data_IF_310727353430
#
_entry.id   IF_310727353430
#
_cell.length_a   1.000
_cell.length_b   1.000
_cell.length_c   1.000
_cell.angle_alpha   90.00
_cell.angle_beta   90.00
_cell.angle_gamma   90.00
#
_symmetry.space_group_name_H-M   'P 1'
#
loop_
_entity.id
_entity.type
_entity.pdbx_description
1 polymer ?
#
# COMPACT_ATOMS: atom_id res chain seq x y z
N UNK A 1 68.33 -54.64 4.01
CA UNK A 1 68.00 -53.24 4.87
C UNK A 1 67.01 -52.71 3.88
N UNK A 2 65.91 -52.45 4.11
CA UNK A 2 65.23 -51.73 3.43
C UNK A 2 63.97 -50.97 4.49
N UNK A 3 64.22 -50.11 4.95
CA UNK A 3 63.37 -49.25 5.89
C UNK A 3 62.38 -48.85 5.28
N UNK A 4 61.03 -48.68 5.46
CA UNK A 4 59.82 -48.20 5.02
C UNK A 4 59.32 -46.60 6.07
N UNK A 5 59.78 -45.84 5.74
CA UNK A 5 58.58 -44.45 6.86
C UNK A 5 57.78 -44.32 6.25
N UNK A 6 56.55 -44.57 6.63
CA UNK A 6 55.34 -44.42 6.66
C UNK A 6 54.90 -43.06 7.29
N UNK A 7 54.71 -42.12 6.39
CA UNK A 7 54.35 -40.23 6.68
C UNK A 7 52.90 -40.38 7.02
N UNK A 8 52.24 -40.29 8.13
CA UNK A 8 50.87 -40.60 8.48
C UNK A 8 50.28 -38.77 8.35
N UNK A 9 49.70 -38.41 7.31
CA UNK A 9 49.13 -37.04 7.21
C UNK A 9 48.28 -36.88 7.97
N UNK A 10 48.12 -36.40 8.92
CA UNK A 10 46.75 -36.34 9.87
C UNK A 10 46.46 -35.22 9.08
N UNK A 11 44.89 -35.54 8.43
CA UNK A 11 43.72 -34.70 8.33
C UNK A 11 42.78 -33.56 9.13
N UNK A 12 43.59 -32.67 9.11
CA UNK A 12 42.54 -31.35 10.40
C UNK A 12 41.43 -31.36 9.33
N UNK A 13 40.16 -31.84 10.06
CA UNK A 13 38.85 -31.51 10.03
C UNK A 13 38.68 -30.21 10.38
N UNK A 14 39.13 -29.22 9.43
CA UNK A 14 38.19 -27.79 10.33
C UNK A 14 36.69 -27.99 10.20
N UNK A 15 35.84 -27.68 11.26
CA UNK A 15 34.48 -27.86 11.43
C UNK A 15 33.96 -26.48 10.30
N UNK A 16 33.42 -27.22 9.33
CA UNK A 16 32.80 -26.02 8.52
C UNK A 16 31.80 -25.47 9.74
N UNK A 17 31.63 -23.97 9.90
CA UNK A 17 30.31 -23.62 10.71
C UNK A 17 29.61 -23.52 9.68
N UNK A 18 28.53 -23.81 9.70
CA UNK A 18 27.36 -23.39 8.74
C UNK A 18 26.47 -22.04 9.45
N UNK A 19 26.55 -21.06 9.20
CA UNK A 19 26.00 -19.54 9.28
C UNK A 19 24.59 -20.18 8.94
N UNK A 20 23.09 -20.12 9.31
CA UNK A 20 22.51 -19.81 9.15
C UNK A 20 21.81 -18.46 9.05
N UNK A 21 21.96 -18.05 7.87
CA UNK A 21 21.79 -16.39 8.03
C UNK A 21 19.97 -16.98 7.94
N UNK A 22 19.71 -16.50 8.50
CA UNK A 22 18.26 -16.54 9.09
C UNK A 22 17.90 -14.99 8.52
N UNK A 23 17.67 -15.00 7.04
CA UNK A 23 16.92 -13.30 6.83
C UNK A 23 15.73 -13.09 7.23
N UNK A 24 15.75 -12.72 8.67
CA UNK A 24 14.15 -12.71 9.27
C UNK A 24 13.48 -11.60 8.02
N UNK A 25 12.99 -11.84 6.72
CA UNK A 25 12.14 -10.94 5.86
C UNK A 25 11.70 -9.64 6.81
N UNK A 26 11.79 -8.49 7.12
CA UNK A 26 10.88 -7.89 7.74
C UNK A 26 10.09 -7.18 6.94
N UNK A 27 8.49 -7.48 6.63
CA UNK A 27 7.74 -6.11 5.93
C UNK A 27 8.60 -4.95 5.84
N UNK A 28 9.02 -4.30 5.44
CA UNK A 28 9.54 -2.68 5.05
C UNK A 28 8.50 -2.15 5.01
N UNK A 29 7.35 -1.06 5.06
CA UNK A 29 6.47 -0.30 4.77
C UNK A 29 6.65 0.92 4.58
N UNK A 30 6.46 2.49 3.99
CA UNK A 30 6.38 3.45 3.66
C UNK A 30 6.03 4.31 4.52
N UNK A 31 6.70 5.15 5.09
CA UNK A 31 6.64 6.35 6.39
C UNK A 31 6.04 7.47 5.92
N UNK A 32 4.47 7.53 5.93
CA UNK A 32 4.43 8.68 5.38
C UNK A 32 4.11 9.79 7.14
N UNK A 33 4.50 11.25 6.62
CA UNK A 33 4.01 12.00 7.62
C UNK A 33 2.87 13.28 7.14
N UNK A 34 2.37 13.97 7.91
CA UNK A 34 1.45 14.85 7.12
C UNK A 34 1.39 15.75 7.87
N UNK A 35 1.64 16.85 6.88
CA UNK A 35 1.36 18.37 7.45
C UNK A 35 1.04 19.08 8.27
N UNK A 36 0.66 18.84 9.58
CA UNK A 36 -0.35 18.54 10.73
C UNK A 36 -0.46 20.45 10.94
N UNK A 37 0.77 21.60 10.10
CA UNK A 37 0.38 22.60 10.37
C UNK A 37 -0.48 23.40 9.51
N UNK A 38 -1.10 22.40 8.43
CA UNK A 38 -1.94 23.06 7.40
C UNK A 38 -3.32 22.33 8.04
N UNK A 39 -4.49 23.69 7.66
CA UNK A 39 -5.98 23.62 8.08
C UNK A 39 -6.95 22.68 6.99
N UNK A 40 -5.91 22.37 5.89
CA UNK A 40 -6.76 21.45 4.25
C UNK A 40 -6.43 20.06 4.66
N UNK A 41 -5.12 19.49 5.21
CA UNK A 41 -4.48 18.39 5.63
C UNK A 41 -5.24 18.03 6.73
N UNK A 42 -5.38 18.92 8.13
CA UNK A 42 -5.74 18.44 9.13
C UNK A 42 -7.25 18.10 9.50
N UNK A 43 -7.90 19.08 8.14
CA UNK A 43 -9.48 18.75 7.98
C UNK A 43 -10.01 17.42 7.63
N UNK A 44 -8.88 17.01 6.69
CA UNK A 44 -9.51 15.56 5.98
C UNK A 44 -9.07 14.51 6.76
N UNK A 45 -8.17 14.72 8.00
CA UNK A 45 -8.21 13.26 8.81
C UNK A 45 -8.70 13.46 9.74
N UNK A 46 -9.99 12.26 9.75
CA UNK A 46 -10.63 11.95 10.51
C UNK A 46 -10.22 9.91 11.19
N UNK A 47 -9.89 9.51 12.23
CA UNK A 47 -10.01 8.92 12.93
C UNK A 47 -11.04 7.86 12.79
N UNK A 48 -10.36 6.18 12.93
CA UNK A 48 -11.75 5.48 13.14
C UNK A 48 -11.35 3.91 13.24
N UNK A 49 -11.44 3.22 13.25
CA UNK A 49 -11.69 1.82 13.49
C UNK A 49 -12.12 0.84 12.30
N UNK A 50 -11.79 0.06 11.66
CA UNK A 50 -12.02 -0.90 11.06
C UNK A 50 -13.03 -2.15 11.29
N UNK A 51 -14.09 -2.00 11.33
CA UNK A 51 -15.07 -2.83 11.82
C UNK A 51 -15.68 -3.59 10.51
N UNK A 52 -15.34 -3.57 9.18
CA UNK A 52 -15.54 -4.97 7.82
C UNK A 52 -14.35 -4.95 6.61
N UNK A 53 -14.19 -5.84 6.33
CA UNK A 53 -13.35 -5.80 5.01
C UNK A 53 -14.47 -6.37 3.83
N UNK A 54 -14.64 -5.70 3.36
CA UNK A 54 -15.89 -5.83 1.77
C UNK A 54 -14.93 -6.37 1.21
N UNK A 55 -13.93 -5.74 0.36
CA UNK A 55 -12.76 -6.32 -0.90
C UNK A 55 -11.24 -5.78 -0.43
N UNK A 56 -10.44 -5.82 -1.75
CA UNK A 56 -9.34 -5.22 -0.91
C UNK A 56 -9.32 -3.77 -1.15
N UNK A 57 -10.39 -3.43 -1.74
CA UNK A 57 -10.40 -1.70 -1.88
C UNK A 57 -11.43 -0.61 -0.95
N UNK A 58 -12.33 -1.45 -0.46
CA UNK A 58 -13.24 -1.55 0.38
C UNK A 58 -13.83 -1.68 1.43
N UNK A 59 -13.85 -1.26 2.57
CA UNK A 59 -13.98 -1.37 4.17
C UNK A 59 -15.21 -0.45 4.84
N UNK A 60 -15.76 -0.87 5.86
CA UNK A 60 -16.47 -0.20 6.88
C UNK A 60 -15.57 0.07 8.22
N UNK A 61 -16.12 1.36 8.41
CA UNK A 61 -15.28 2.11 9.48
C UNK A 61 -16.05 2.62 10.49
N UNK A 62 -16.25 2.22 11.69
CA UNK A 62 -16.34 3.23 12.67
C UNK A 62 -15.52 4.58 12.52
N UNK A 63 -16.41 5.70 13.29
CA UNK A 63 -15.48 7.07 13.68
C UNK A 63 -15.53 6.97 14.97
N UNK A 64 -14.32 7.56 14.89
CA UNK A 64 -13.70 7.62 16.87
C UNK A 64 -13.91 8.83 17.29
N UNK A 65 -13.68 10.08 16.22
CA UNK A 65 -13.70 11.14 16.56
C UNK A 65 -15.27 11.92 15.91
N UNK A 66 -15.83 13.43 16.63
CA UNK A 66 -16.30 14.29 15.85
C UNK A 66 -15.74 15.28 14.93
N UNK A 67 -15.90 15.50 13.45
CA UNK A 67 -14.93 16.08 12.81
C UNK A 67 -15.34 16.45 11.61
N UNK A 68 -15.95 18.00 11.36
CA UNK A 68 -16.92 18.17 9.91
C UNK A 68 -18.38 17.34 10.08
N UNK A 69 -18.54 16.69 8.93
CA UNK A 69 -19.85 15.96 8.51
C UNK A 69 -19.52 14.41 9.42
N UNK A 70 -18.64 14.05 10.19
CA UNK A 70 -18.41 12.92 10.29
C UNK A 70 -18.60 12.73 11.93
N UNK A 71 -19.21 11.65 12.41
CA UNK A 71 -20.02 11.83 14.21
C UNK A 71 -19.05 10.80 14.68
N UNK A 72 -18.72 10.56 16.17
CA UNK A 72 -18.07 9.88 16.35
C UNK A 72 -19.35 8.72 16.89
N UNK A 73 -18.73 7.29 16.66
CA UNK A 73 -19.80 5.97 16.47
C UNK A 73 -20.80 5.93 15.03
N UNK A 74 -20.58 6.74 14.19
CA UNK A 74 -21.17 6.54 12.83
C UNK A 74 -20.16 5.36 12.29
N UNK A 75 -20.89 4.45 11.35
CA UNK A 75 -20.46 3.92 10.63
C UNK A 75 -20.58 3.97 9.03
N UNK A 76 -19.11 4.22 8.82
CA UNK A 76 -19.29 4.60 6.81
C UNK A 76 -18.46 3.43 6.09
N UNK A 77 -18.73 3.30 4.77
CA UNK A 77 -18.36 2.65 4.03
C UNK A 77 -17.59 3.23 3.23
N UNK A 78 -16.01 3.02 3.32
CA UNK A 78 -15.20 3.98 2.44
C UNK A 78 -15.12 3.03 1.29
N UNK A 79 -14.76 3.55 0.32
CA UNK A 79 -14.01 3.04 -0.94
C UNK A 79 -12.57 3.69 -1.12
N UNK A 80 -11.13 2.94 -1.30
CA UNK A 80 -10.07 3.31 -1.12
C UNK A 80 -10.04 4.52 -2.69
N UNK A 81 -9.46 5.51 -2.37
CA UNK A 81 -9.10 6.49 -3.69
C UNK A 81 -7.96 5.77 -4.34
N UNK A 82 -8.30 6.43 -6.00
CA UNK A 82 -6.69 6.07 -6.84
C UNK A 82 -6.03 4.91 -6.58
N UNK A 83 -7.23 3.42 -6.23
CA UNK A 83 -6.81 2.17 -6.98
C UNK A 83 -8.26 1.27 -6.99
N UNK A 84 -8.51 0.33 -7.68
CA UNK A 84 -9.46 -0.82 -7.88
C UNK A 84 -8.81 -2.16 -7.76
N UNK A 85 -9.29 -2.98 -6.90
CA UNK A 85 -8.54 -4.02 -6.90
C UNK A 85 -9.74 -5.79 -7.34
N UNK A 86 -9.25 -6.26 -8.02
CA UNK A 86 -9.48 -7.33 -8.71
C UNK A 86 -10.96 -7.61 -7.98
N UNK A 87 -12.11 -7.89 -8.44
CA UNK A 87 -13.65 -8.07 -7.94
C UNK A 87 -13.54 -10.08 -7.44
N UNK A 88 -14.58 -9.91 -5.95
CA UNK A 88 -14.31 -11.32 -5.47
C UNK A 88 -15.65 -11.64 -5.74
N UNK A 89 -16.92 -10.67 -6.15
CA UNK A 89 -18.26 -10.75 -6.67
C UNK A 89 -18.31 -9.64 -6.54
N UNK A 90 -19.31 -9.21 -8.13
CA UNK A 90 -20.02 -8.14 -8.08
C UNK A 90 -21.52 -8.88 -8.69
N UNK A 91 -22.51 -8.27 -7.48
CA UNK A 91 -24.00 -8.43 -8.14
C UNK A 91 -24.36 -9.85 -8.22
N UNK A 92 -23.69 -10.47 -7.42
CA UNK A 92 -23.95 -12.17 -7.65
C UNK A 92 -23.23 -12.73 -8.94
N UNK A 93 -22.90 -11.84 -9.44
CA UNK A 93 -21.81 -12.46 -10.56
C UNK A 93 -20.38 -13.16 -9.92
N UNK A 94 -20.49 -14.01 -10.51
CA UNK A 94 -18.99 -15.06 -10.18
C UNK A 94 -17.88 -15.03 -11.46
N UNK A 95 -16.90 -14.01 -10.21
CA UNK A 95 -15.19 -13.72 -11.33
C UNK A 95 -15.00 -15.03 -11.85
N UNK A 96 -14.24 -14.37 -13.25
CA UNK A 96 -13.42 -15.33 -13.98
C UNK A 96 -12.35 -16.17 -12.51
N UNK A 97 -11.91 -17.63 -12.50
CA UNK A 97 -11.24 -17.83 -11.67
C UNK A 97 -9.89 -17.41 -11.57
N UNK A 98 -9.35 -16.57 -12.95
CA UNK A 98 -8.32 -16.05 -12.47
C UNK A 98 -8.48 -14.21 -11.46
N UNK A 99 -9.33 -14.16 -11.88
CA UNK A 99 -9.61 -12.43 -11.50
C UNK A 99 -10.59 -12.89 -10.08
N UNK A 100 -10.51 -13.66 -9.69
CA UNK A 100 -11.18 -14.59 -8.17
C UNK A 100 -10.16 -14.55 -7.52
N UNK A 101 -8.84 -15.17 -8.26
CA UNK A 101 -7.84 -15.56 -7.36
C UNK A 101 -6.79 -14.20 -7.06
N UNK A 102 -7.04 -13.14 -7.89
CA UNK A 102 -6.08 -12.00 -7.59
C UNK A 102 -7.24 -10.85 -6.44
N UNK A 103 -8.36 -11.37 -6.64
CA UNK A 103 -9.54 -10.76 -5.01
C UNK A 103 -9.58 -11.25 -4.26
N UNK A 104 -9.36 -12.40 -3.86
CA UNK A 104 -8.67 -13.02 -2.74
C UNK A 104 -7.41 -12.54 -1.95
N UNK A 105 -6.40 -12.77 -2.92
CA UNK A 105 -5.25 -12.72 -2.39
C UNK A 105 -5.41 -10.88 -1.83
N UNK A 106 -6.05 -9.76 -3.08
CA UNK A 106 -6.14 -8.31 -2.36
C UNK A 106 -6.66 -8.11 -0.99
N UNK A 107 -8.10 -9.16 -1.34
CA UNK A 107 -9.18 -8.95 0.24
C UNK A 107 -8.10 -9.71 1.37
N UNK A 108 -7.22 -10.77 1.29
CA UNK A 108 -6.35 -11.32 2.11
C UNK A 108 -5.16 -10.27 2.65
N UNK A 109 -4.67 -9.48 1.98
CA UNK A 109 -3.99 -8.52 2.15
C UNK A 109 -4.44 -7.39 2.59
N UNK A 110 -5.74 -6.99 2.81
CA UNK A 110 -6.44 -5.87 3.30
C UNK A 110 -6.51 -6.77 4.96
N UNK A 111 -6.93 -7.75 4.82
CA UNK A 111 -7.22 -8.24 6.64
C UNK A 111 -5.93 -8.45 7.40
N UNK A 112 -4.61 -8.69 6.24
CA UNK A 112 -3.73 -9.14 7.00
C UNK A 112 -3.28 -7.84 7.73
N UNK A 113 -3.43 -6.81 6.37
CA UNK A 113 -2.72 -5.40 7.17
C UNK A 113 -3.39 -4.36 7.71
N UNK A 114 -4.74 -4.41 7.46
CA UNK A 114 -6.01 -3.65 8.44
C UNK A 114 -6.67 -4.61 9.39
N UNK A 115 -6.44 -5.71 10.76
CA UNK A 115 -6.85 -6.22 10.97
C UNK A 115 -8.34 -5.32 12.07
N UNK A 116 -9.21 -6.18 11.96
CA UNK A 116 -10.71 -5.54 12.65
C UNK A 116 -10.29 -5.01 14.25
N UNK A 117 -10.89 -3.79 14.32
CA UNK A 117 -11.10 -3.31 16.05
C UNK A 117 -9.06 -2.15 15.88
N UNK A 118 -8.41 -2.09 14.86
CA UNK A 118 -7.23 -1.45 14.21
C UNK A 118 -7.38 0.01 14.49
N UNK A 119 -7.24 0.77 15.00
CA UNK A 119 -6.93 2.58 14.80
C UNK A 119 -6.34 2.87 13.76
N UNK A 120 -6.79 3.66 12.74
CA UNK A 120 -6.71 4.22 11.54
C UNK A 120 -6.57 5.66 11.67
N UNK A 121 -6.23 6.29 10.52
CA UNK A 121 -6.49 7.23 10.16
C UNK A 121 -7.66 7.69 8.64
N UNK A 122 -8.33 7.68 8.12
CA UNK A 122 -8.74 7.87 7.10
C UNK A 122 -8.33 9.53 6.76
N UNK A 123 -7.86 9.52 5.18
CA UNK A 123 -7.78 10.70 4.97
C UNK A 123 -8.69 11.21 3.82
N UNK A 124 -10.03 11.89 4.07
CA UNK A 124 -11.37 11.85 3.53
C UNK A 124 -10.75 12.51 2.09
N UNK A 125 -11.28 12.04 1.08
CA UNK A 125 -11.46 12.92 -0.60
C UNK A 125 -12.97 13.33 -0.39
N UNK A 126 -13.24 13.71 -1.60
CA UNK A 126 -14.61 13.83 -2.21
C UNK A 126 -15.19 12.30 -2.49
N UNK A 127 -16.82 12.89 -2.27
CA UNK A 127 -17.70 11.73 -2.55
C UNK A 127 -17.63 11.25 -3.89
N UNK A 128 -17.61 10.11 -4.36
CA UNK A 128 -17.42 9.50 -5.75
C UNK A 128 -18.76 9.83 -6.20
N UNK A 129 -19.34 9.21 -7.83
CA UNK A 129 -20.25 9.66 -8.32
C UNK A 129 -21.71 8.73 -7.94
N UNK A 130 -21.46 7.94 -6.73
CA UNK A 130 -22.36 6.84 -6.23
C UNK A 130 -22.68 7.46 -5.10
N UNK A 131 -22.09 8.61 -4.00
CA UNK A 131 -21.94 9.26 -2.95
C UNK A 131 -21.42 8.58 -1.60
N UNK A 132 -20.65 7.76 -2.12
CA UNK A 132 -19.52 6.80 -1.24
C UNK A 132 -18.35 7.79 -1.11
N UNK A 133 -17.80 7.68 0.24
CA UNK A 133 -16.93 8.51 0.67
C UNK A 133 -15.73 8.15 0.10
N UNK A 134 -14.57 8.52 -0.67
CA UNK A 134 -13.39 8.18 -1.11
C UNK A 134 -12.53 8.56 0.40
N UNK A 135 -11.48 7.77 0.44
CA UNK A 135 -10.68 8.12 1.39
C UNK A 135 -9.31 7.31 0.90
N UNK A 136 -7.91 7.54 1.70
CA UNK A 136 -7.26 6.79 2.04
C UNK A 136 -7.07 6.16 3.33
N UNK A 137 -6.43 4.89 3.42
CA UNK A 137 -6.21 4.86 5.15
C UNK A 137 -4.80 4.56 5.18
N UNK A 138 -4.63 5.42 6.74
CA UNK A 138 -3.46 5.84 7.30
C UNK A 138 -3.21 4.37 7.86
N UNK A 139 -2.30 3.98 8.60
CA UNK A 139 -1.95 3.14 10.23
C UNK A 139 -0.70 3.11 10.47
N UNK A 140 -0.02 2.69 11.69
CA UNK A 140 1.02 2.50 12.07
C UNK A 140 1.40 1.16 12.23
N UNK A 141 2.18 0.39 11.00
CA UNK A 141 2.25 -1.23 10.90
C UNK A 141 2.84 -1.83 12.36
N UNK A 142 3.56 -0.76 13.39
CA UNK A 142 3.90 -1.50 14.70
C UNK A 142 2.86 -0.82 15.76
N UNK A 143 2.21 -0.35 15.67
CA UNK A 143 0.70 0.01 16.52
C UNK A 143 1.03 -1.47 18.03
N UNK A 144 0.89 -2.61 17.31
CA UNK A 144 0.85 -4.09 18.04
C UNK A 144 1.82 -3.67 19.07
N UNK A 145 3.33 -3.31 18.17
CA UNK A 145 4.56 -3.30 19.25
C UNK A 145 4.46 -2.15 20.42
N UNK A 146 3.83 -1.60 20.39
CA UNK A 146 3.82 -0.48 21.19
C UNK A 146 3.75 -0.66 22.80
N UNK A 147 4.06 0.08 23.60
CA UNK A 147 4.35 -0.16 25.14
C UNK A 147 2.97 0.29 25.62
N UNK A 148 2.61 -1.31 26.31
CA UNK A 148 0.99 -1.45 27.32
C UNK A 148 1.29 -0.86 28.46
N UNK A 149 0.56 -0.47 29.19
CA UNK A 149 0.47 -0.04 30.59
C UNK A 149 0.01 -1.49 31.63
N UNK A 150 0.33 -1.09 32.60
CA UNK A 150 -0.21 -2.48 33.68
C UNK A 150 -1.36 -3.03 33.43
N UNK A 151 -2.52 -2.62 32.79
CA UNK A 151 -3.69 -3.14 32.48
C UNK A 151 -3.69 -3.61 31.23
N UNK A 152 -2.71 -3.54 30.47
CA UNK A 152 -2.92 -3.91 28.81
C UNK A 152 -3.35 -2.70 28.12
N UNK A 153 -3.86 -1.35 28.19
CA UNK A 153 -3.68 -0.83 27.31
C UNK A 153 -2.89 -0.18 26.70
N UNK A 154 -2.82 0.31 24.94
CA UNK A 154 -1.62 0.83 24.49
C UNK A 154 -1.42 1.97 25.16
N UNK A 155 -0.36 2.50 25.90
CA UNK A 155 0.13 3.48 26.11
C UNK A 155 0.21 4.65 25.33
N UNK A 156 0.59 5.01 23.67
CA UNK A 156 0.29 5.48 22.93
C UNK A 156 -0.92 5.56 22.11
N UNK A 157 -1.43 6.05 21.91
CA UNK A 157 -2.94 5.86 20.96
C UNK A 157 -2.22 6.72 20.04
N UNK A 158 -2.90 5.73 18.38
CA UNK A 158 -2.38 6.38 17.58
C UNK A 158 -2.48 8.00 16.96
N UNK A 159 -1.60 8.27 16.92
CA UNK A 159 -0.99 9.41 17.11
C UNK A 159 -0.13 10.43 15.33
N UNK A 160 -0.46 11.26 15.06
CA UNK A 160 0.07 11.79 13.56
C UNK A 160 1.39 12.16 13.56
N UNK A 161 2.39 12.15 14.83
CA UNK A 161 3.85 12.58 15.27
C UNK A 161 4.42 11.14 14.45
N UNK A 162 3.11 9.71 14.77
CA UNK A 162 3.85 8.47 14.58
C UNK A 162 4.50 8.19 12.69
N UNK A 163 5.10 7.29 12.67
CA UNK A 163 4.78 6.98 11.54
C UNK A 163 4.12 6.19 10.38
N UNK A 164 3.46 6.72 9.62
CA UNK A 164 2.08 6.21 9.17
C UNK A 164 2.23 5.59 8.18
N UNK A 165 1.38 4.46 7.50
CA UNK A 165 1.94 3.83 6.21
C UNK A 165 0.49 4.19 4.82
N UNK A 166 0.28 4.25 4.14
CA UNK A 166 -0.51 4.30 3.40
C UNK A 166 -1.03 2.91 2.84
N UNK A 167 -2.06 2.67 3.26
CA UNK A 167 -2.85 1.00 2.53
C UNK A 167 -2.90 0.94 1.19
N UNK A 168 -3.49 2.33 0.66
CA UNK A 168 -3.33 1.89 -0.83
C UNK A 168 -2.56 1.80 -1.87
N UNK A 169 -0.53 2.67 -0.74
CA UNK A 169 -0.03 2.66 -1.33
C UNK A 169 0.46 1.39 -1.33
N UNK A 170 0.56 0.38 0.14
CA UNK A 170 1.09 -0.97 0.27
C UNK A 170 0.55 -1.95 -0.75
N UNK A 171 -0.53 -1.92 -0.64
CA UNK A 171 -1.16 -2.92 -1.64
C UNK A 171 -0.92 -2.37 -3.05
N UNK A 172 -0.82 -1.56 -3.66
CA UNK A 172 -0.49 -1.30 -5.17
C UNK A 172 1.31 -1.86 -5.60
N UNK A 173 2.27 -1.87 -3.93
CA UNK A 173 3.38 -2.30 -3.50
C UNK A 173 3.73 -3.34 -3.66
N UNK A 174 2.52 -4.39 -3.02
CA UNK A 174 2.68 -5.75 -3.29
C UNK A 174 2.13 -6.22 -4.63
N UNK A 175 1.80 -5.38 -5.29
CA UNK A 175 1.28 -5.85 -7.04
C UNK A 175 0.02 -6.66 -7.20
N UNK A 176 -0.45 -6.03 -6.33
CA UNK A 176 -2.03 -6.79 -5.98
C UNK A 176 -3.53 -6.26 -6.69
N UNK A 177 -2.67 -4.45 -7.14
CA UNK A 177 -4.00 -3.85 -7.16
C UNK A 177 -3.02 -2.84 -8.43
N UNK A 178 -4.01 -2.38 -9.48
CA UNK A 178 -3.48 -1.36 -10.34
C UNK A 178 -3.76 -0.19 -9.63
N UNK A 179 -3.24 1.09 -9.77
CA UNK A 179 -3.73 2.35 -9.64
C UNK A 179 -4.75 2.90 -10.37
N UNK A 180 -5.41 3.47 -10.07
CA UNK A 180 -6.83 4.01 -11.02
C UNK A 180 -7.48 5.60 -10.91
N UNK A 181 -7.05 5.73 -12.17
CA UNK A 181 -7.84 7.19 -12.04
C UNK A 181 -8.51 7.44 -13.58
N UNK A 182 -9.76 7.61 -14.03
CA UNK A 182 -10.74 7.72 -14.86
C UNK A 182 -10.13 9.09 -15.68
N UNK A 183 -10.11 10.00 -15.04
CA UNK A 183 -9.99 11.38 -15.51
C UNK A 183 -8.77 11.89 -15.89
N UNK A 184 -8.59 11.63 -16.66
CA UNK A 184 -6.91 12.13 -17.12
C UNK A 184 -7.20 14.00 -17.12
N UNK A 185 -7.51 14.21 -17.25
CA UNK A 185 -8.22 15.73 -16.79
C UNK A 185 -7.07 16.23 -15.42
N UNK A 186 -8.21 15.17 -14.69
CA UNK A 186 -7.54 15.46 -12.95
C UNK A 186 -6.02 15.66 -12.80
N UNK A 187 -5.44 14.40 -13.05
CA UNK A 187 -4.17 14.41 -12.80
C UNK A 187 -3.03 15.58 -13.74
N UNK A 188 -3.27 16.22 -14.78
CA UNK A 188 -3.37 17.38 -15.02
C UNK A 188 -3.28 18.70 -14.36
N UNK A 189 -4.17 18.57 -13.79
CA UNK A 189 -4.96 19.94 -12.86
C UNK A 189 -4.29 19.85 -11.38
N UNK A 190 -4.58 18.34 -10.95
CA UNK A 190 -4.18 17.91 -9.60
C UNK A 190 -2.87 18.20 -8.83
N UNK A 191 -1.58 18.78 -9.81
CA UNK A 191 -0.31 18.92 -9.05
C UNK A 191 -0.16 20.33 -9.03
N UNK A 192 -1.33 21.53 -9.71
CA UNK A 192 -1.00 22.36 -9.52
C UNK A 192 -1.84 23.24 -8.58
N UNK A 193 -3.36 22.71 -8.04
CA UNK A 193 -3.66 22.75 -7.31
C UNK A 193 -4.49 22.30 -5.97
N UNK A 194 -4.05 21.38 -5.70
CA UNK A 194 -4.01 20.71 -4.34
C UNK A 194 -2.76 19.76 -3.72
N UNK A 195 -2.23 21.09 -3.46
CA UNK A 195 -0.79 20.74 -2.18
C UNK A 195 -1.98 20.25 -1.33
N UNK A 196 -1.43 19.11 -0.08
CA UNK A 196 -1.78 18.88 1.17
C UNK A 196 -3.34 18.25 1.18
N UNK A 197 -3.79 17.66 -0.40
CA UNK A 197 -4.57 16.66 -0.89
C UNK A 197 -4.47 15.60 -0.88
N UNK A 198 -5.51 14.21 -0.97
CA UNK A 198 -5.12 12.88 -1.33
C UNK A 198 -4.26 12.86 -2.38
N UNK A 199 -3.83 13.51 -3.54
CA UNK A 199 -3.24 13.70 -4.23
C UNK A 199 -2.04 13.57 -4.06
N UNK A 200 -1.38 14.53 -3.64
CA UNK A 200 -0.43 14.85 -2.96
C UNK A 200 0.19 13.49 -1.70
N UNK A 201 -0.83 13.19 -0.88
CA UNK A 201 -0.50 12.44 0.08
C UNK A 201 -0.45 11.02 -0.52
N UNK A 202 -1.22 10.51 -1.58
CA UNK A 202 -1.63 9.17 -1.97
C UNK A 202 -1.47 8.88 -3.38
N UNK A 203 -1.41 9.41 -4.41
CA UNK A 203 -1.49 9.38 -5.94
C UNK A 203 0.15 9.48 -6.33
N UNK A 204 0.51 10.25 -6.22
CA UNK A 204 2.39 10.34 -6.14
C UNK A 204 3.16 8.87 -5.34
N UNK A 205 2.74 8.77 -4.72
CA UNK A 205 3.20 7.20 -3.76
C UNK A 205 2.50 6.08 -4.28
N UNK A 206 1.21 6.33 -5.00
CA UNK A 206 0.52 5.00 -6.08
C UNK A 206 1.69 4.63 -7.37
N UNK A 207 2.23 5.90 -7.71
CA UNK A 207 2.64 5.70 -9.20
C UNK A 207 4.11 4.83 -8.85
N UNK A 208 4.97 5.56 -7.07
CA UNK A 208 6.54 4.95 -6.83
C UNK A 208 6.17 3.21 -6.85
N UNK A 209 5.06 3.54 -6.15
CA UNK A 209 4.52 2.09 -5.07
C UNK A 209 4.21 1.17 -6.88
N UNK A 210 3.69 1.52 -7.32
CA UNK A 210 3.79 0.44 -9.00
C UNK A 210 5.19 0.48 -9.49
N UNK A 211 6.06 1.35 -9.72
CA UNK A 211 7.90 1.28 -10.02
C UNK A 211 8.12 0.44 -8.83
N UNK A 212 8.12 0.31 -7.87
CA UNK A 212 8.36 -1.09 -6.81
C UNK A 212 8.10 -1.67 -7.33
N UNK A 213 7.08 -2.23 -7.35
CA UNK A 213 6.60 -3.62 -7.33
C UNK A 213 6.56 -4.36 -8.22
N UNK A 214 6.73 -3.54 -9.52
CA UNK A 214 7.09 -3.87 -10.98
C UNK A 214 9.25 -4.21 -10.72
N UNK A 215 9.35 -3.70 -10.28
CA UNK A 215 11.39 -3.60 -10.70
C UNK A 215 11.47 -4.57 -9.66
N UNK A 216 10.70 -4.62 -8.51
CA UNK A 216 11.40 -5.74 -7.39
C UNK A 216 10.46 -7.18 -7.95
N UNK A 217 9.82 -7.35 -8.78
CA UNK A 217 8.95 -8.40 -8.93
C UNK A 217 7.98 -8.92 -7.99
N UNK A 218 6.77 -8.23 -7.54
CA UNK A 218 6.11 -8.46 -6.69
C UNK A 218 4.80 -8.54 -7.09
N UNK A 219 4.52 -9.76 -6.39
CA UNK A 219 2.55 -9.83 -7.07
C UNK A 219 2.34 -10.24 -8.22
N UNK A 220 1.38 -9.49 -8.80
CA UNK A 220 1.26 -9.95 -10.22
C UNK A 220 2.71 -9.66 -11.17
N UNK A 221 3.84 -9.06 -10.93
CA UNK A 221 4.84 -9.02 -11.70
C UNK A 221 6.17 -10.19 -10.74
N UNK A 222 5.62 -11.23 -10.30
CA UNK A 222 6.67 -11.93 -9.86
C UNK A 222 6.32 -13.12 -10.75
N UNK A 223 7.55 -13.99 -10.56
CA UNK A 223 8.00 -14.78 -11.50
C UNK A 223 9.44 -14.79 -12.48
N UNK A 224 9.25 -15.89 -13.23
CA UNK A 224 10.59 -16.29 -14.44
C UNK A 224 10.86 -15.00 -15.78
N UNK A 225 9.65 -14.45 -15.37
CA UNK A 225 9.52 -13.20 -16.64
C UNK A 225 9.09 -12.04 -16.46
N UNK A 226 9.28 -11.87 -15.37
CA UNK A 226 8.52 -10.37 -14.49
C UNK A 226 8.80 -9.04 -15.61
N UNK A 227 9.52 -8.97 -16.06
CA UNK A 227 10.28 -7.79 -17.06
C UNK A 227 9.43 -8.04 -18.04
N UNK A 228 8.87 -9.21 -19.00
CA UNK A 228 7.80 -9.03 -19.56
C UNK A 228 6.52 -8.69 -19.43
N UNK A 229 6.37 -8.23 -17.98
CA UNK A 229 4.44 -8.60 -17.90
C UNK A 229 4.58 -6.62 -17.39
N UNK A 230 3.38 -6.12 -18.15
CA UNK A 230 2.90 -4.98 -18.11
C UNK A 230 2.15 -4.65 -17.02
N UNK A 231 1.59 -3.30 -16.65
CA UNK A 231 0.46 -3.01 -16.17
C UNK A 231 -0.74 -3.36 -17.00
N UNK A 232 -0.71 -3.18 -18.27
CA UNK A 232 -2.03 -3.56 -19.59
C UNK A 232 -2.38 -5.10 -19.35
N UNK A 233 -1.10 -6.24 -18.85
CA UNK A 233 -1.17 -7.43 -18.61
C UNK A 233 -1.88 -7.52 -17.41
N UNK A 234 -1.90 -6.87 -16.32
CA UNK A 234 -2.22 -7.03 -15.00
C UNK A 234 -3.72 -6.29 -15.32
N UNK A 235 -3.81 -4.99 -16.07
CA UNK A 235 -5.22 -4.93 -16.17
C UNK A 235 -6.36 -5.93 -16.85
N UNK A 236 -5.75 -7.03 -17.85
CA UNK A 236 -6.41 -7.65 -18.46
C UNK A 236 -7.32 -8.90 -17.44
N UNK A 237 -6.74 -8.91 -15.94
CA UNK A 237 -7.17 -9.25 -14.78
C UNK A 237 -8.73 -8.92 -14.50
N UNK A 238 -8.94 -7.68 -14.54
CA UNK A 238 -10.31 -7.36 -14.25
C UNK A 238 -11.33 -7.03 -15.38
N UNK A 239 -11.94 -8.54 -15.55
CA UNK A 239 -12.92 -8.78 -16.66
C UNK A 239 -14.22 -7.97 -16.15
N UNK A 240 -14.90 -7.77 -14.36
CA UNK A 240 -16.10 -7.86 -14.62
C UNK A 240 -16.31 -6.32 -14.36
N UNK A 241 -15.03 -5.28 -13.81
CA UNK A 241 -14.97 -3.96 -13.91
C UNK A 241 -13.87 -3.72 -15.09
N UNK A 242 -13.40 -3.61 -16.28
CA UNK A 242 -12.30 -3.21 -17.10
C UNK A 242 -11.79 -2.14 -16.62
N UNK A 243 -10.18 -1.67 -16.80
CA UNK A 243 -9.76 -0.89 -15.85
C UNK A 243 -9.27 0.30 -17.04
N UNK A 244 -9.46 -0.28 -18.72
CA UNK A 244 -8.97 0.30 -19.63
C UNK A 244 -7.63 1.02 -19.49
N UNK A 245 -7.85 2.42 -19.47
CA UNK A 245 -6.40 2.61 -19.95
C UNK A 245 -6.01 4.02 -18.29
N UNK A 246 -7.35 3.50 -17.58
CA UNK A 246 -7.03 4.65 -15.79
C UNK A 246 -5.69 4.38 -15.24
N UNK A 247 -5.01 3.18 -15.31
CA UNK A 247 -3.45 3.01 -15.03
C UNK A 247 -2.45 3.88 -15.61
N UNK A 248 -2.52 3.92 -16.60
CA UNK A 248 -1.59 4.71 -17.79
C UNK A 248 -0.79 5.68 -17.02
N UNK A 249 -1.72 7.14 -16.36
CA UNK A 249 -0.86 7.87 -15.82
C UNK A 249 -0.09 7.63 -14.47
N UNK A 250 -0.45 6.54 -13.92
CA UNK A 250 0.64 5.67 -12.75
C UNK A 250 1.90 5.32 -13.54
N UNK A 251 2.05 5.09 -14.62
CA UNK A 251 3.53 4.14 -15.34
C UNK A 251 4.22 4.64 -15.63
N UNK A 252 6.03 4.83 -15.20
CA UNK A 252 6.98 5.58 -14.73
C UNK A 252 7.25 5.34 -16.62
N UNK A 253 6.88 4.30 -17.13
CA UNK A 253 7.38 4.04 -18.71
C UNK A 253 6.68 5.05 -19.94
N UNK A 254 5.28 5.92 -19.23
CA UNK A 254 3.90 6.61 -19.87
C UNK A 254 4.92 7.50 -19.97
N UNK A 255 4.96 8.57 -21.42
CA UNK A 255 5.30 10.02 -21.88
C UNK A 255 4.42 10.99 -20.83
N UNK A 256 3.06 10.71 -20.30
CA UNK A 256 2.36 11.61 -19.79
C UNK A 256 1.77 10.91 -18.38
N UNK A 257 2.67 10.50 -17.43
CA UNK A 257 2.79 10.33 -16.16
C UNK A 257 2.89 10.81 -15.10
N UNK A 258 2.52 10.93 -13.99
CA UNK A 258 3.00 11.63 -12.33
C UNK A 258 4.44 11.70 -12.46
N UNK A 259 5.14 10.86 -13.37
CA UNK A 259 6.39 10.66 -12.69
C UNK A 259 7.49 12.03 -13.84
N UNK A 260 6.55 12.09 -15.16
CA UNK A 260 7.33 12.56 -16.18
C UNK A 260 7.07 14.11 -15.80
N UNK A 261 6.48 14.24 -14.74
CA UNK A 261 6.32 15.72 -14.04
C UNK A 261 6.94 16.08 -12.90
N UNK A 262 7.50 15.14 -12.15
CA UNK A 262 8.06 15.06 -10.85
C UNK A 262 9.59 15.31 -11.53
N UNK A 263 10.24 14.61 -12.87
CA UNK A 263 11.22 15.17 -13.22
C UNK A 263 11.42 16.22 -13.73
N UNK A 264 10.22 16.95 -14.34
CA UNK A 264 10.81 18.47 -15.27
C UNK A 264 10.09 19.40 -13.94
N UNK A 265 9.53 18.76 -12.79
CA UNK A 265 9.71 20.16 -11.77
C UNK A 265 10.85 20.05 -10.77
N UNK A 266 12.17 19.40 -10.97
CA UNK A 266 13.04 19.75 -10.67
C UNK A 266 13.12 19.20 -8.97
N UNK A 267 12.75 18.20 -8.47
CA UNK A 267 13.40 17.94 -7.02
C UNK A 267 12.03 17.79 -5.76
N UNK A 268 11.15 17.59 -6.19
CA UNK A 268 10.43 17.44 -5.37
C UNK A 268 9.88 15.31 -4.95
N UNK A 269 10.46 14.94 -4.81
CA UNK A 269 10.17 13.51 -4.14
C UNK A 269 9.89 14.13 -2.29
N UNK A 270 8.83 14.28 -2.36
CA UNK A 270 8.16 14.73 -0.71
C UNK A 270 9.52 13.91 0.18
N UNK A 271 9.77 14.45 1.08
CA UNK A 271 10.89 13.75 2.04
C UNK A 271 10.03 12.72 2.85
N UNK A 272 9.20 12.99 3.10
CA UNK A 272 8.78 12.10 3.13
C UNK A 272 8.10 10.47 2.38
N UNK A 273 8.78 10.01 0.98
CA UNK A 273 9.00 9.46 0.69
C UNK A 273 10.21 8.34 0.44
N UNK A 274 11.34 8.87 1.35
CA UNK A 274 12.99 8.35 1.47
C UNK A 274 12.62 7.04 2.31
N UNK A 275 12.78 6.18 1.75
CA UNK A 275 13.30 4.39 2.18
C UNK A 275 14.25 5.10 3.88
N UNK A 276 13.62 4.63 4.45
CA UNK A 276 14.71 4.19 5.74
C UNK A 276 15.40 3.18 5.32
N UNK A 277 16.86 3.40 4.80
CA UNK A 277 18.04 2.44 5.24
C UNK A 277 17.86 1.37 6.27
#
# INVERSE_FOLDING_TARGET
MKNKILCGVSLLAIPVQTFTISAACTKTYWDFRFDTSKTETTSRLVKAEITRHKDGDTFDVEISEDKGDFKKGQEITIRLAGIDTPEKSVDGRIPDPNELKWGEKASKFGKDTLPLGKPVYLFVGEKDGFGRTTADIFFNPKIDKLPTDANGQKIHPLTLDMPLSSYSVEITRAGLTLPYEQDKSKINTYYRIYEYGLIWYTYNALGLALKDAYENGRGFYSGWLWWRKTPADFSKVYKIKPLGNAWKPFWYKEKKSVFTKIEQNQGYIPENFKRNK
#
